data_IF_575204696304
#
_entry.id   IF_575204696304
#
_cell.length_a   1.000
_cell.length_b   1.000
_cell.length_c   1.000
_cell.angle_alpha   90.00
_cell.angle_beta   90.00
_cell.angle_gamma   90.00
#
_symmetry.space_group_name_H-M   'P 1'
#
loop_
_entity.id
_entity.type
_entity.pdbx_description
1 polymer ?
#
# COMPACT_ATOMS: atom_id res chain seq x y z
N UNK A 1 -25.89 17.42 7.15
CA UNK A 1 -25.43 17.56 5.83
C UNK A 1 -23.87 17.60 5.50
N UNK A 2 -23.05 16.55 5.52
CA UNK A 2 -21.71 16.47 5.33
C UNK A 2 -21.17 17.13 3.55
N UNK A 3 -21.26 18.67 3.54
CA UNK A 3 -20.65 19.18 2.07
C UNK A 3 -20.07 17.85 1.63
N UNK A 4 -20.31 17.89 0.01
CA UNK A 4 -19.26 17.31 -1.04
C UNK A 4 -18.23 17.93 -1.01
N UNK A 5 -17.35 18.05 -0.60
CA UNK A 5 -16.04 19.23 -0.47
C UNK A 5 -15.49 18.21 -2.27
N UNK A 6 -15.44 18.78 -3.14
CA UNK A 6 -14.72 18.49 -4.37
C UNK A 6 -13.23 17.49 -4.11
N UNK A 7 -12.65 16.60 -4.83
CA UNK A 7 -11.45 15.78 -4.44
C UNK A 7 -10.77 16.90 -5.43
N UNK A 8 -9.64 17.85 -4.89
CA UNK A 8 -8.33 18.06 -5.51
C UNK A 8 -7.33 17.13 -5.47
N UNK A 9 -6.72 16.81 -6.72
CA UNK A 9 -5.18 16.68 -6.40
C UNK A 9 -4.08 17.00 -6.05
N UNK A 10 -4.04 16.49 -4.62
CA UNK A 10 -2.51 16.98 -4.06
C UNK A 10 -1.33 16.31 -4.03
N UNK A 11 -0.03 17.20 -4.75
CA UNK A 11 0.78 16.57 -5.62
C UNK A 11 2.13 17.25 -4.09
N UNK A 12 2.67 15.71 -3.68
CA UNK A 12 3.61 15.73 -2.62
C UNK A 12 5.35 15.34 -3.04
N UNK A 13 6.23 16.01 -2.62
CA UNK A 13 7.39 15.14 -2.94
C UNK A 13 7.51 13.99 -2.41
N UNK A 14 8.48 13.11 -3.06
CA UNK A 14 8.16 11.40 -2.45
C UNK A 14 9.06 11.07 -0.94
N UNK A 15 9.63 11.99 -0.59
CA UNK A 15 10.43 12.21 0.83
C UNK A 15 9.27 12.51 1.79
N UNK A 16 8.56 13.53 1.23
CA UNK A 16 7.14 13.91 1.96
C UNK A 16 6.24 13.47 2.41
N UNK A 17 6.11 11.99 0.90
CA UNK A 17 4.90 11.24 1.46
C UNK A 17 5.43 10.24 2.13
N UNK A 18 6.83 9.85 2.03
CA UNK A 18 7.11 8.84 3.19
C UNK A 18 7.63 9.03 4.63
N UNK A 19 7.53 10.21 4.40
CA UNK A 19 7.12 10.88 6.13
C UNK A 19 5.87 10.71 6.75
N UNK A 20 5.01 11.33 5.94
CA UNK A 20 3.45 11.10 5.75
C UNK A 20 2.99 10.16 6.30
N UNK A 21 3.42 8.51 5.54
CA UNK A 21 3.24 7.11 5.47
C UNK A 21 3.89 6.70 6.77
N UNK A 22 4.87 7.39 7.71
CA UNK A 22 5.79 6.54 8.38
C UNK A 22 4.38 7.26 10.00
N UNK A 23 4.35 8.31 10.01
CA UNK A 23 3.32 9.11 10.74
C UNK A 23 1.96 8.70 11.23
N UNK A 24 1.60 8.25 9.63
CA UNK A 24 0.23 7.81 9.90
C UNK A 24 0.37 6.08 10.44
N UNK A 25 1.17 5.57 10.44
CA UNK A 25 2.07 4.03 10.41
C UNK A 25 2.15 3.87 12.42
N UNK A 26 2.78 5.10 12.92
CA UNK A 26 3.22 5.32 14.43
C UNK A 26 1.22 5.41 14.83
N UNK A 27 0.71 6.29 14.48
CA UNK A 27 -0.82 6.93 14.93
C UNK A 27 -1.80 5.57 14.49
N UNK A 28 -1.64 4.67 13.74
CA UNK A 28 -2.27 3.26 13.36
C UNK A 28 -2.20 2.52 14.57
N UNK A 29 -0.71 1.79 14.59
CA UNK A 29 -0.34 0.99 15.73
C UNK A 29 -0.39 1.76 17.31
N UNK A 30 -0.49 2.62 17.31
CA UNK A 30 -0.92 3.32 18.75
C UNK A 30 -2.12 3.20 19.41
N UNK A 31 -3.10 2.49 18.69
CA UNK A 31 -4.39 2.47 18.65
C UNK A 31 -5.60 3.02 18.00
N UNK A 32 -5.23 4.31 17.28
CA UNK A 32 -6.13 5.15 16.75
C UNK A 32 -6.55 4.29 15.20
N UNK A 33 -7.47 3.80 15.46
CA UNK A 33 -8.09 2.59 14.25
C UNK A 33 -9.22 3.36 13.94
N UNK A 34 -9.15 4.48 13.08
CA UNK A 34 -10.06 5.69 12.14
C UNK A 34 -10.35 4.80 10.69
N UNK A 35 -11.15 4.40 10.49
CA UNK A 35 -11.10 4.04 8.96
C UNK A 35 -10.49 4.82 7.95
N UNK A 36 -10.84 6.17 7.81
CA UNK A 36 -10.21 7.04 7.14
C UNK A 36 -8.72 6.85 7.35
N UNK A 37 -7.86 6.86 8.35
CA UNK A 37 -6.74 6.86 8.62
C UNK A 37 -5.86 6.03 7.97
N UNK A 38 -6.89 4.83 8.00
CA UNK A 38 -6.54 3.26 7.37
C UNK A 38 -6.25 3.49 5.90
N UNK A 39 -7.45 4.26 5.12
CA UNK A 39 -7.40 4.23 4.02
C UNK A 39 -6.68 5.14 3.39
N UNK A 40 -6.18 6.78 4.47
CA UNK A 40 -4.98 7.41 4.08
C UNK A 40 -3.66 6.51 3.81
N UNK A 41 -3.05 5.85 5.02
CA UNK A 41 -2.40 5.03 4.79
C UNK A 41 -2.08 4.20 3.64
N UNK A 42 -2.94 3.79 3.54
CA UNK A 42 -2.91 2.48 1.82
C UNK A 42 -2.72 3.35 1.01
N UNK A 43 -3.65 4.44 0.80
CA UNK A 43 -3.34 5.34 -0.52
C UNK A 43 -1.56 5.48 -0.82
N UNK A 44 -1.20 6.46 0.49
CA UNK A 44 -0.02 6.86 0.40
C UNK A 44 0.82 5.26 -0.03
N UNK A 45 1.11 4.29 0.63
CA UNK A 45 1.57 3.28 0.51
C UNK A 45 1.57 2.68 -0.97
N UNK A 46 0.39 2.87 -1.64
CA UNK A 46 0.08 2.72 -3.16
C UNK A 46 1.21 3.25 -3.57
N UNK A 47 0.43 4.70 -3.62
CA UNK A 47 1.55 6.06 -4.16
C UNK A 47 2.70 5.74 -4.19
N UNK A 48 3.42 5.62 -2.89
CA UNK A 48 4.67 5.87 -2.72
C UNK A 48 5.55 4.49 -3.59
N UNK A 49 4.80 3.48 -3.66
CA UNK A 49 5.28 2.52 -4.50
C UNK A 49 5.47 2.67 -5.47
N UNK A 50 4.53 2.91 -6.37
CA UNK A 50 4.49 3.42 -7.67
C UNK A 50 5.31 4.40 -8.62
N UNK A 51 5.64 5.69 -7.52
CA UNK A 51 6.75 6.34 -7.25
C UNK A 51 7.87 5.94 -7.21
N UNK A 52 8.38 5.45 -6.06
CA UNK A 52 9.99 4.49 -6.29
C UNK A 52 10.21 3.36 -7.54
N UNK A 53 9.51 3.44 -7.85
CA UNK A 53 9.39 2.33 -9.30
C UNK A 53 10.22 1.09 -8.87
N UNK A 54 10.86 0.52 -10.20
CA UNK A 54 12.19 -0.77 -9.73
C UNK A 54 13.26 -0.62 -9.72
N UNK A 55 13.49 0.51 -8.74
CA UNK A 55 15.42 0.32 -8.33
C UNK A 55 15.66 -0.74 -7.80
N UNK A 56 17.44 -0.94 -8.08
CA UNK A 56 17.59 -2.06 -8.76
C UNK A 56 17.83 -2.73 -7.67
N UNK A 57 18.11 -4.09 -7.70
CA UNK A 57 18.12 -5.44 -7.13
C UNK A 57 17.02 -5.50 -5.96
N UNK A 58 15.50 -5.19 -6.42
CA UNK A 58 14.11 -5.95 -5.75
C UNK A 58 14.12 -7.20 -6.93
N UNK A 59 13.46 -8.08 -5.31
CA UNK A 59 12.19 -9.55 -6.01
C UNK A 59 11.91 -8.99 -7.49
N UNK A 60 11.79 -10.30 -8.41
CA UNK A 60 10.74 -9.86 -9.32
C UNK A 60 9.47 -9.42 -8.75
N UNK A 61 8.51 -10.11 -7.72
CA UNK A 61 7.73 -9.43 -6.56
C UNK A 61 7.64 -7.96 -6.72
N UNK A 62 8.42 -7.41 -6.01
CA UNK A 62 8.17 -5.98 -5.49
C UNK A 62 8.69 -5.10 -7.20
N UNK A 63 8.93 -5.74 -8.18
CA UNK A 63 9.21 -5.08 -9.18
C UNK A 63 7.38 -5.08 -9.87
N UNK A 64 6.79 -6.62 -10.21
CA UNK A 64 5.59 -6.45 -10.50
C UNK A 64 4.34 -5.58 -9.27
N UNK A 65 4.66 -5.72 -8.67
CA UNK A 65 3.55 -4.92 -7.54
C UNK A 65 4.23 -3.59 -7.65
N UNK A 66 4.87 -2.73 -8.28
CA UNK A 66 5.50 -1.15 -8.31
C UNK A 66 5.09 -1.33 -10.21
N UNK A 67 4.84 -2.38 -10.88
CA UNK A 67 4.34 -2.07 -12.11
C UNK A 67 2.85 -2.36 -11.96
N UNK A 68 2.12 -2.81 -11.05
CA UNK A 68 0.86 -2.49 -11.04
C UNK A 68 0.29 -1.73 -10.09
N UNK A 69 1.29 -1.25 -9.13
CA UNK A 69 1.19 0.42 -8.34
C UNK A 69 0.65 1.51 -9.63
N UNK A 70 1.52 1.10 -10.80
CA UNK A 70 1.36 2.81 -11.51
C UNK A 70 0.54 2.12 -12.69
N UNK A 71 -0.03 0.90 -13.04
CA UNK A 71 -0.97 1.14 -14.10
C UNK A 71 -2.71 0.87 -13.00
N UNK A 72 -2.52 0.78 -12.01
CA UNK A 72 -4.08 1.03 -11.25
C UNK A 72 -4.46 2.31 -10.86
N UNK A 73 -5.84 2.43 -11.24
CA UNK A 73 -6.04 4.12 -11.12
C UNK A 73 -7.02 4.49 -9.99
N UNK A 74 -7.60 3.24 -9.20
CA UNK A 74 -7.70 3.11 -7.87
C UNK A 74 -7.07 1.91 -6.93
N UNK A 75 -7.27 2.44 -5.44
CA UNK A 75 -7.00 1.56 -4.80
C UNK A 75 -6.87 0.07 -4.54
N UNK A 76 -8.15 0.37 -4.55
CA UNK A 76 -9.19 -1.15 -5.07
C UNK A 76 -8.76 -2.21 -6.16
N UNK A 77 -8.39 -1.27 -7.39
CA UNK A 77 -7.67 -2.34 -8.55
C UNK A 77 -6.54 -2.62 -7.80
N UNK A 78 -5.46 -1.81 -7.70
CA UNK A 78 -4.19 -1.95 -6.76
C UNK A 78 -4.45 -3.05 -5.67
N UNK A 79 -4.96 -3.07 -4.75
CA UNK A 79 -5.12 -4.12 -3.86
C UNK A 79 -5.67 -5.54 -4.49
N UNK A 80 -6.48 -5.43 -5.40
CA UNK A 80 -7.09 -6.42 -5.81
C UNK A 80 -5.62 -7.26 -6.66
N UNK A 81 -5.11 -6.36 -7.09
CA UNK A 81 -3.59 -7.40 -8.09
C UNK A 81 -2.54 -7.23 -6.86
N UNK A 82 -2.48 -6.94 -5.76
CA UNK A 82 -2.03 -7.41 -4.87
C UNK A 82 -1.86 -8.42 -4.25
N UNK A 83 -3.42 -8.55 -3.74
CA UNK A 83 -3.85 -9.84 -3.38
C UNK A 83 -3.95 -11.35 -4.33
N UNK A 84 -4.29 -10.91 -5.07
CA UNK A 84 -4.17 -12.06 -6.20
C UNK A 84 -2.56 -12.71 -6.28
N UNK A 85 -1.50 -11.35 -6.26
CA UNK A 85 0.25 -12.32 -6.30
C UNK A 85 0.79 -12.39 -5.02
N UNK A 86 -0.01 -11.86 -3.88
CA UNK A 86 0.62 -12.82 -2.50
C UNK A 86 -0.45 -13.41 -1.83
N UNK A 87 -1.79 -13.84 -2.06
CA UNK A 87 -2.59 -14.86 -1.66
C UNK A 87 -1.76 -16.21 -1.56
N UNK A 88 -1.30 -17.02 -2.78
CA UNK A 88 -0.46 -17.78 -2.96
C UNK A 88 0.41 -18.27 -2.19
N UNK A 89 1.57 -17.01 -2.03
CA UNK A 89 3.05 -17.06 -1.43
C UNK A 89 2.67 -17.28 0.35
N UNK A 90 1.22 -16.32 0.71
CA UNK A 90 0.81 -16.27 2.47
C UNK A 90 0.56 -17.78 2.27
N UNK A 91 -0.83 -18.34 1.67
CA UNK A 91 -1.24 -19.71 1.66
C UNK A 91 0.33 -20.80 1.35
N UNK A 92 0.73 -20.09 1.08
CA UNK A 92 2.43 -21.59 0.80
C UNK A 92 2.80 -21.53 2.52
N UNK A 93 3.42 -20.03 3.19
CA UNK A 93 3.78 -19.73 4.48
C UNK A 93 3.23 -20.52 5.15
N UNK A 94 1.66 -20.67 5.32
CA UNK A 94 0.79 -20.77 6.53
C UNK A 94 0.26 -22.30 6.55
N UNK A 95 1.48 -23.00 5.45
CA UNK A 95 0.80 -24.74 4.96
C UNK A 95 1.65 -24.96 6.46
N UNK A 96 1.20 -26.46 6.57
CA UNK A 96 1.37 -27.07 7.31
C UNK A 96 3.21 -27.48 7.98
N UNK A 97 3.91 -27.57 6.86
CA UNK A 97 5.20 -27.59 6.58
C UNK A 97 5.99 -26.27 7.19
N UNK A 98 5.23 -25.44 6.96
CA UNK A 98 5.87 -23.99 7.30
C UNK A 98 5.41 -23.94 8.59
N UNK A 99 4.60 -23.99 9.41
CA UNK A 99 4.43 -23.96 10.77
C UNK A 99 5.14 -24.36 11.45
N UNK A 100 5.81 -23.65 13.18
CA UNK A 100 6.47 -24.32 13.97
C UNK A 100 5.90 -25.49 14.74
N UNK A 101 6.33 -26.26 14.52
CA UNK A 101 5.81 -27.27 15.54
C UNK A 101 5.36 -27.42 17.10
#
# INVERSE_FOLDING_TARGET
>A
MSENVPAFPVSLPLDAAETLHNALEDLLESGHGDPTLERSYRILSWRILAARGEGGNRSDLIARMAQAAREAETLEEYEAVRNDALGPILDGLESAENRDP
#
